data_IF_337102839181
#
_entry.id   IF_337102839181
#
_cell.length_a   1.000
_cell.length_b   1.000
_cell.length_c   1.000
_cell.angle_alpha   90.00
_cell.angle_beta   90.00
_cell.angle_gamma   90.00
#
_symmetry.space_group_name_H-M   'P 1'
#
loop_
_entity.id
_entity.type
_entity.pdbx_description
1 polymer ?
2 non-polymer ?
3 water ?
#
# COMPACT_ATOMS: atom_id res chain seq x y z
N UNK A 16 12.85 -11.47 -18.70
CA UNK A 16 12.13 -11.81 -17.47
C UNK A 16 11.03 -12.85 -17.74
N UNK A 17 10.96 -13.91 -16.90
CA UNK A 17 9.91 -14.93 -17.02
C UNK A 17 8.60 -14.23 -16.60
N UNK A 18 8.72 -13.36 -15.58
CA UNK A 18 7.66 -12.56 -14.98
C UNK A 18 8.27 -11.37 -14.20
N UNK A 19 7.44 -10.36 -13.84
CA UNK A 19 7.86 -9.18 -13.08
C UNK A 19 6.83 -9.00 -11.99
N UNK A 20 7.24 -9.33 -10.79
CA UNK A 20 6.43 -9.44 -9.59
C UNK A 20 7.06 -8.56 -8.50
N UNK A 21 6.25 -7.72 -7.82
CA UNK A 21 6.73 -6.83 -6.75
C UNK A 21 5.81 -6.77 -5.56
N UNK A 22 6.40 -6.67 -4.36
CA UNK A 22 5.68 -6.51 -3.10
C UNK A 22 6.26 -5.28 -2.39
N UNK A 23 5.41 -4.32 -2.08
CA UNK A 23 5.77 -3.06 -1.42
C UNK A 23 4.99 -2.94 -0.10
N UNK A 24 5.71 -2.91 1.02
CA UNK A 24 5.13 -2.76 2.34
C UNK A 24 5.58 -1.42 2.89
N UNK A 25 4.63 -0.64 3.39
CA UNK A 25 4.90 0.63 4.04
C UNK A 25 4.23 0.65 5.40
N UNK A 26 5.02 0.72 6.49
CA UNK A 26 4.53 0.78 7.85
C UNK A 26 4.63 2.17 8.41
N UNK A 27 3.48 2.76 8.79
CA UNK A 27 3.38 4.10 9.31
C UNK A 27 2.81 4.19 10.71
N UNK A 28 1.61 3.62 10.91
CA UNK A 28 0.88 3.77 12.15
C UNK A 28 1.22 2.70 13.18
N UNK A 29 2.27 2.96 13.96
CA UNK A 29 2.74 2.08 15.02
C UNK A 29 2.00 2.32 16.35
N UNK A 30 1.66 1.21 17.01
CA UNK A 30 0.96 1.17 18.29
C UNK A 30 1.88 1.69 19.44
N UNK A 31 3.11 1.17 19.56
CA UNK A 31 4.06 1.52 20.61
C UNK A 31 5.32 2.27 20.13
N UNK A 32 5.36 2.66 18.85
CA UNK A 32 6.52 3.38 18.31
C UNK A 32 6.13 4.66 17.58
N UNK A 33 7.07 5.58 17.32
CA UNK A 33 6.69 6.83 16.64
C UNK A 33 6.11 6.56 15.28
N UNK A 34 5.08 7.29 14.92
CA UNK A 34 4.45 7.10 13.64
C UNK A 34 5.30 7.72 12.55
N UNK A 35 5.28 7.13 11.36
CA UNK A 35 6.02 7.65 10.22
C UNK A 35 5.04 8.29 9.21
N UNK A 36 5.54 9.18 8.34
CA UNK A 36 4.66 9.85 7.37
C UNK A 36 5.01 9.50 5.94
N UNK A 37 6.32 9.40 5.65
CA UNK A 37 6.85 9.14 4.31
C UNK A 37 6.42 7.81 3.63
N UNK A 38 6.27 6.63 4.32
CA UNK A 38 5.94 5.40 3.58
C UNK A 38 4.73 5.51 2.65
N UNK A 39 3.65 6.21 3.06
CA UNK A 39 2.44 6.39 2.26
C UNK A 39 2.70 6.86 0.81
N UNK A 40 3.37 8.00 0.65
CA UNK A 40 3.71 8.59 -0.65
C UNK A 40 4.73 7.70 -1.41
N UNK A 41 5.73 7.20 -0.68
CA UNK A 41 6.77 6.36 -1.23
C UNK A 41 6.20 5.08 -1.86
N UNK A 42 5.40 4.33 -1.10
CA UNK A 42 4.78 3.09 -1.57
C UNK A 42 3.87 3.35 -2.76
N UNK A 43 3.02 4.39 -2.65
CA UNK A 43 2.10 4.74 -3.71
C UNK A 43 2.80 5.10 -4.99
N UNK A 44 3.80 5.99 -4.92
CA UNK A 44 4.51 6.43 -6.12
C UNK A 44 5.41 5.35 -6.71
N UNK A 45 6.02 4.48 -5.88
CA UNK A 45 6.85 3.39 -6.40
C UNK A 45 5.95 2.35 -7.12
N UNK A 46 4.69 2.13 -6.59
CA UNK A 46 3.69 1.26 -7.20
C UNK A 46 3.41 1.70 -8.64
N UNK A 47 3.14 3.00 -8.84
CA UNK A 47 2.87 3.54 -10.16
C UNK A 47 4.06 3.38 -11.10
N UNK A 48 5.26 3.71 -10.60
CA UNK A 48 6.50 3.57 -11.36
C UNK A 48 6.74 2.13 -11.79
N UNK A 49 6.58 1.17 -10.87
CA UNK A 49 6.75 -0.25 -11.22
C UNK A 49 5.65 -0.77 -12.18
N UNK A 50 4.37 -0.32 -12.00
CA UNK A 50 3.25 -0.68 -12.89
C UNK A 50 3.64 -0.28 -14.34
N UNK A 51 4.26 0.91 -14.52
CA UNK A 51 4.72 1.41 -15.82
C UNK A 51 5.76 0.49 -16.43
N UNK A 52 6.55 -0.20 -15.58
CA UNK A 52 7.60 -1.13 -16.00
C UNK A 52 7.09 -2.58 -16.17
N UNK A 53 5.74 -2.78 -16.12
CA UNK A 53 5.01 -4.05 -16.31
C UNK A 53 5.13 -5.03 -15.12
N UNK A 54 5.36 -4.51 -13.93
CA UNK A 54 5.40 -5.33 -12.74
C UNK A 54 3.97 -5.49 -12.22
N UNK A 55 3.64 -6.70 -11.75
CA UNK A 55 2.36 -6.98 -11.09
C UNK A 55 2.75 -6.61 -9.66
N UNK A 56 2.12 -5.56 -9.11
CA UNK A 56 2.48 -5.02 -7.81
C UNK A 56 1.46 -5.26 -6.76
N UNK A 57 1.88 -5.72 -5.60
CA UNK A 57 1.03 -5.79 -4.43
C UNK A 57 1.61 -4.69 -3.49
N UNK A 58 0.76 -3.76 -3.04
CA UNK A 58 1.17 -2.68 -2.16
C UNK A 58 0.33 -2.74 -0.88
N UNK A 59 0.97 -2.84 0.27
CA UNK A 59 0.29 -3.00 1.55
C UNK A 59 0.77 -2.02 2.58
N UNK A 60 -0.18 -1.36 3.26
CA UNK A 60 0.11 -0.41 4.32
C UNK A 60 -0.17 -0.99 5.69
N UNK A 61 0.64 -0.59 6.68
CA UNK A 61 0.47 -0.93 8.12
C UNK A 61 0.21 -2.40 8.41
N UNK A 62 1.20 -3.24 8.17
CA UNK A 62 1.07 -4.67 8.41
C UNK A 62 1.59 -5.08 9.80
N UNK A 63 0.90 -6.06 10.41
CA UNK A 63 1.29 -6.64 11.68
C UNK A 63 2.36 -7.70 11.38
N UNK A 64 2.92 -8.31 12.41
CA UNK A 64 3.94 -9.34 12.27
C UNK A 64 3.47 -10.50 11.43
N UNK A 65 2.32 -11.11 11.77
CA UNK A 65 1.79 -12.27 11.06
C UNK A 65 1.45 -11.96 9.60
N UNK A 66 0.91 -10.76 9.35
CA UNK A 66 0.58 -10.27 8.02
C UNK A 66 1.85 -10.10 7.18
N UNK A 67 2.91 -9.50 7.77
CA UNK A 67 4.21 -9.30 7.11
C UNK A 67 4.82 -10.59 6.72
N UNK A 68 4.93 -11.52 7.65
CA UNK A 68 5.46 -12.85 7.45
C UNK A 68 4.75 -13.59 6.34
N UNK A 69 3.39 -13.57 6.30
CA UNK A 69 2.63 -14.27 5.25
C UNK A 69 2.79 -13.62 3.89
N UNK A 70 2.83 -12.27 3.85
CA UNK A 70 2.99 -11.52 2.60
C UNK A 70 4.33 -11.81 1.99
N UNK A 71 5.41 -11.78 2.83
CA UNK A 71 6.78 -12.05 2.41
C UNK A 71 6.93 -13.49 1.94
N UNK A 72 6.41 -14.48 2.71
CA UNK A 72 6.41 -15.89 2.33
C UNK A 72 5.77 -16.12 0.98
N UNK A 73 4.59 -15.50 0.73
CA UNK A 73 3.86 -15.66 -0.53
C UNK A 73 4.62 -15.02 -1.67
N UNK A 74 5.25 -13.87 -1.43
CA UNK A 74 6.06 -13.19 -2.46
C UNK A 74 7.28 -14.06 -2.80
N UNK A 75 7.96 -14.58 -1.79
CA UNK A 75 9.14 -15.42 -1.96
C UNK A 75 8.80 -16.64 -2.82
N UNK A 76 7.60 -17.22 -2.61
CA UNK A 76 7.11 -18.40 -3.33
C UNK A 76 6.95 -18.18 -4.78
N UNK A 77 6.78 -16.93 -5.21
CA UNK A 77 6.57 -16.58 -6.63
C UNK A 77 7.87 -16.53 -7.40
N UNK A 78 9.02 -16.56 -6.68
CA UNK A 78 10.33 -16.37 -7.26
C UNK A 78 10.89 -17.65 -7.91
N UNK A 79 10.24 -18.06 -9.02
CA UNK A 79 10.58 -19.22 -9.85
C UNK A 79 11.75 -18.87 -10.79
N UNK A 80 12.33 -19.87 -11.47
CA UNK A 80 13.45 -19.64 -12.39
C UNK A 80 13.14 -18.54 -13.41
N UNK A 81 14.05 -17.58 -13.53
CA UNK A 81 13.98 -16.47 -14.48
C UNK A 81 13.07 -15.30 -14.12
N UNK A 82 12.31 -15.41 -13.02
CA UNK A 82 11.39 -14.36 -12.58
C UNK A 82 12.16 -13.15 -12.06
N UNK A 83 11.62 -11.93 -12.24
CA UNK A 83 12.19 -10.68 -11.75
C UNK A 83 11.35 -10.26 -10.60
N UNK A 84 11.93 -10.28 -9.40
CA UNK A 84 11.22 -9.87 -8.20
C UNK A 84 11.76 -8.58 -7.62
N UNK A 85 10.88 -7.83 -6.95
CA UNK A 85 11.28 -6.60 -6.24
C UNK A 85 10.51 -6.51 -4.96
N UNK A 86 11.20 -6.45 -3.83
CA UNK A 86 10.60 -6.33 -2.52
C UNK A 86 11.06 -5.02 -1.88
N UNK A 87 10.09 -4.21 -1.46
CA UNK A 87 10.39 -2.93 -0.85
C UNK A 87 9.72 -2.83 0.50
N UNK A 88 10.48 -2.39 1.48
CA UNK A 88 9.93 -2.14 2.80
C UNK A 88 10.31 -0.75 3.26
N UNK A 89 9.32 0.05 3.67
CA UNK A 89 9.54 1.37 4.28
C UNK A 89 8.87 1.35 5.66
N UNK A 90 9.62 1.72 6.69
CA UNK A 90 9.12 1.70 8.05
C UNK A 90 10.24 1.64 9.07
N UNK A 91 9.91 1.36 10.35
CA UNK A 91 10.97 1.28 11.38
C UNK A 91 11.79 0.03 11.15
N UNK A 92 13.07 0.17 11.42
CA UNK A 92 14.05 -0.89 11.33
C UNK A 92 14.78 -1.01 12.63
N UNK A 93 15.38 -2.18 12.89
CA UNK A 93 16.07 -2.47 14.14
C UNK A 93 17.37 -3.23 13.83
N UNK A 94 18.47 -2.87 14.51
CA UNK A 94 19.76 -3.53 14.30
C UNK A 94 20.25 -4.17 15.57
N UNK A 95 20.46 -5.49 15.56
CA UNK A 95 20.96 -6.17 16.74
C UNK A 95 21.95 -7.27 16.39
N UNK A 96 23.23 -7.02 16.77
CA UNK A 96 24.43 -7.84 16.58
C UNK A 96 24.56 -8.36 15.18
N UNK A 97 24.80 -7.42 14.27
CA UNK A 97 25.01 -7.70 12.86
C UNK A 97 23.76 -8.01 12.06
N UNK A 98 22.60 -8.11 12.72
CA UNK A 98 21.36 -8.42 12.03
C UNK A 98 20.44 -7.24 11.98
N UNK A 99 19.75 -7.08 10.86
CA UNK A 99 18.75 -6.05 10.69
C UNK A 99 17.33 -6.64 10.64
N UNK A 100 16.37 -5.94 11.21
CA UNK A 100 15.00 -6.42 11.33
C UNK A 100 14.01 -5.36 10.89
N UNK A 101 12.89 -5.82 10.33
CA UNK A 101 11.78 -4.97 9.90
C UNK A 101 10.76 -5.00 11.01
N UNK A 102 10.36 -3.81 11.45
CA UNK A 102 9.47 -3.64 12.58
C UNK A 102 7.97 -3.54 12.16
N UNK A 103 7.13 -4.54 12.52
CA UNK A 103 5.69 -4.47 12.19
C UNK A 103 4.95 -3.46 13.09
N UNK A 104 3.78 -2.97 12.65
CA UNK A 104 3.02 -1.95 13.39
C UNK A 104 2.57 -2.36 14.84
N UNK A 105 2.45 -3.67 15.09
CA UNK A 105 2.01 -4.21 16.37
C UNK A 105 3.16 -4.58 17.29
N UNK A 106 4.41 -4.16 16.94
CA UNK A 106 5.59 -4.50 17.73
C UNK A 106 5.59 -3.81 19.08
N UNK A 107 5.88 -4.56 20.15
CA UNK A 107 5.93 -3.91 21.47
C UNK A 107 7.19 -3.06 21.68
N UNK A 108 7.15 -2.15 22.65
CA UNK A 108 8.29 -1.31 22.98
C UNK A 108 8.84 -1.77 24.32
N UNK A 109 10.15 -2.13 24.46
CA UNK A 109 11.26 -2.05 23.46
C UNK A 109 11.26 -3.12 22.37
N UNK A 110 11.98 -2.89 21.25
CA UNK A 110 12.06 -3.86 20.15
C UNK A 110 12.64 -5.19 20.62
N UNK A 111 12.16 -6.29 20.02
CA UNK A 111 12.60 -7.69 20.24
C UNK A 111 12.45 -8.46 18.94
N UNK A 112 13.48 -9.24 18.59
CA UNK A 112 13.60 -9.98 17.33
C UNK A 112 12.42 -10.91 17.03
N UNK A 113 11.85 -11.63 18.05
CA UNK A 113 10.75 -12.57 17.80
C UNK A 113 9.52 -11.91 17.17
N UNK A 114 9.35 -10.61 17.42
CA UNK A 114 8.25 -9.83 16.89
C UNK A 114 8.58 -9.21 15.55
N UNK A 115 9.82 -9.35 15.08
CA UNK A 115 10.26 -8.70 13.86
C UNK A 115 10.63 -9.68 12.77
N UNK A 116 10.78 -9.16 11.55
CA UNK A 116 11.19 -9.98 10.40
C UNK A 116 12.66 -9.78 10.16
N UNK A 117 13.44 -10.88 10.30
CA UNK A 117 14.88 -10.85 10.07
C UNK A 117 15.20 -10.78 8.59
N UNK A 118 15.89 -9.70 8.21
CA UNK A 118 16.35 -9.38 6.84
C UNK A 118 17.29 -10.44 6.31
N UNK A 119 18.20 -10.90 7.17
CA UNK A 119 19.23 -11.90 6.84
C UNK A 119 18.58 -13.22 6.48
N UNK A 120 17.45 -13.57 7.16
CA UNK A 120 16.66 -14.78 6.85
C UNK A 120 16.02 -14.69 5.49
N UNK A 121 15.51 -13.50 5.12
CA UNK A 121 14.89 -13.25 3.82
C UNK A 121 15.92 -13.39 2.71
N UNK A 122 17.08 -12.72 2.88
CA UNK A 122 18.22 -12.78 1.96
C UNK A 122 18.65 -14.23 1.74
N UNK A 123 18.70 -15.03 2.84
CA UNK A 123 19.06 -16.45 2.82
C UNK A 123 18.08 -17.26 1.98
N UNK A 124 16.78 -17.00 2.11
CA UNK A 124 15.77 -17.68 1.30
C UNK A 124 15.84 -17.21 -0.15
N UNK A 125 16.16 -15.92 -0.40
CA UNK A 125 16.30 -15.34 -1.75
C UNK A 125 17.47 -15.99 -2.48
N UNK A 126 18.56 -16.29 -1.76
CA UNK A 126 19.77 -16.92 -2.27
C UNK A 126 19.54 -18.32 -2.87
N UNK A 127 18.50 -19.03 -2.42
CA UNK A 127 18.15 -20.38 -2.89
C UNK A 127 17.39 -20.34 -4.22
N UNK A 128 16.77 -19.17 -4.56
CA UNK A 128 16.01 -18.99 -5.80
C UNK A 128 16.92 -18.90 -7.03
N UNK A 129 16.33 -19.14 -8.21
CA UNK A 129 17.01 -19.08 -9.51
C UNK A 129 16.44 -17.90 -10.29
N UNK A 130 16.10 -16.81 -9.58
CA UNK A 130 15.54 -15.60 -10.16
C UNK A 130 16.48 -15.00 -11.17
N UNK A 131 15.87 -14.37 -12.19
CA UNK A 131 16.59 -13.62 -13.20
C UNK A 131 17.11 -12.36 -12.54
N UNK A 132 16.33 -11.79 -11.61
CA UNK A 132 16.69 -10.59 -10.85
C UNK A 132 15.91 -10.56 -9.59
N UNK A 133 16.57 -10.23 -8.48
CA UNK A 133 15.89 -10.09 -7.21
C UNK A 133 16.39 -8.81 -6.56
N UNK A 134 15.55 -7.80 -6.47
CA UNK A 134 15.89 -6.49 -5.90
C UNK A 134 15.19 -6.38 -4.53
N UNK A 135 15.98 -6.25 -3.46
CA UNK A 135 15.47 -6.13 -2.11
C UNK A 135 15.88 -4.76 -1.60
N UNK A 136 14.89 -3.85 -1.43
CA UNK A 136 15.14 -2.49 -0.97
C UNK A 136 14.55 -2.20 0.39
N UNK A 137 15.39 -1.76 1.35
CA UNK A 137 14.93 -1.40 2.68
C UNK A 137 15.09 0.08 2.85
N UNK A 138 14.06 0.73 3.33
CA UNK A 138 14.02 2.16 3.56
C UNK A 138 13.61 2.31 5.01
N UNK A 139 14.55 2.07 5.92
CA UNK A 139 14.25 2.00 7.34
C UNK A 139 14.75 3.17 8.21
N UNK A 140 13.95 3.43 9.24
CA UNK A 140 14.16 4.42 10.28
C UNK A 140 14.73 3.59 11.43
N UNK A 141 16.07 3.60 11.61
CA UNK A 141 16.78 2.77 12.62
C UNK A 141 16.53 3.15 14.09
N UNK A 158 25.23 -21.51 -8.51
CA UNK A 158 24.31 -20.79 -9.40
C UNK A 158 23.84 -19.49 -8.69
N UNK A 159 23.66 -18.40 -9.46
CA UNK A 159 23.32 -17.09 -8.95
C UNK A 159 21.79 -16.81 -8.92
N UNK A 160 21.37 -16.09 -7.87
CA UNK A 160 20.00 -15.64 -7.64
C UNK A 160 19.88 -14.20 -8.13
N UNK A 161 21.03 -13.58 -8.50
CA UNK A 161 21.13 -12.20 -9.00
C UNK A 161 20.45 -11.20 -8.06
N UNK A 162 20.87 -11.21 -6.80
CA UNK A 162 20.32 -10.34 -5.76
C UNK A 162 21.02 -8.99 -5.72
N UNK A 163 20.23 -7.92 -5.75
CA UNK A 163 20.67 -6.54 -5.56
C UNK A 163 19.96 -6.08 -4.29
N UNK A 164 20.75 -5.85 -3.23
CA UNK A 164 20.22 -5.42 -1.93
C UNK A 164 20.60 -3.98 -1.64
N UNK A 165 19.59 -3.14 -1.48
CA UNK A 165 19.72 -1.72 -1.16
C UNK A 165 19.22 -1.50 0.26
N UNK A 166 20.06 -0.91 1.10
CA UNK A 166 19.70 -0.71 2.48
C UNK A 166 19.92 0.73 2.88
N UNK A 167 18.81 1.49 2.89
CA UNK A 167 18.73 2.92 3.21
C UNK A 167 18.33 3.09 4.68
N UNK A 168 18.99 4.01 5.40
CA UNK A 168 18.74 4.21 6.82
C UNK A 168 18.33 5.66 7.19
N UNK A 169 17.95 6.44 6.17
CA UNK A 169 17.55 7.85 6.30
C UNK A 169 16.02 8.06 6.28
N UNK A 170 15.24 7.10 6.79
CA UNK A 170 13.77 7.25 6.84
C UNK A 170 13.39 8.13 8.03
N UNK A 173 12.81 10.84 11.94
CA UNK A 173 12.27 10.44 10.63
C UNK A 173 12.54 11.52 9.59
N UNK A 174 13.60 11.33 8.78
CA UNK A 174 14.00 12.25 7.74
C UNK A 174 13.11 12.10 6.52
N UNK A 175 12.50 13.23 6.12
CA UNK A 175 11.64 13.38 4.95
C UNK A 175 11.56 14.85 4.57
N UNK A 176 11.06 15.11 3.35
CA UNK A 176 10.85 16.43 2.79
C UNK A 176 9.36 16.70 2.55
N UNK A 177 8.94 17.96 2.82
CA UNK A 177 7.56 18.37 2.59
C UNK A 177 7.45 19.00 1.19
N UNK A 178 6.47 18.51 0.40
CA UNK A 178 6.26 18.96 -0.98
C UNK A 178 5.26 20.09 -1.03
N UNK A 179 5.08 20.69 -2.23
CA UNK A 179 4.09 21.75 -2.46
C UNK A 179 2.67 21.21 -2.30
N UNK A 180 2.54 19.88 -2.31
CA UNK A 180 1.29 19.16 -2.08
C UNK A 180 0.98 19.08 -0.57
N UNK A 181 2.03 19.21 0.26
CA UNK A 181 1.96 19.14 1.71
C UNK A 181 2.25 17.75 2.25
N UNK A 182 2.50 16.82 1.32
CA UNK A 182 2.80 15.41 1.57
C UNK A 182 4.27 15.20 1.85
N UNK A 183 4.56 14.19 2.67
CA UNK A 183 5.91 13.82 3.07
C UNK A 183 6.52 12.78 2.11
N UNK A 184 7.65 13.14 1.45
CA UNK A 184 8.36 12.21 0.56
C UNK A 184 9.69 11.85 1.24
N UNK A 185 10.07 10.57 1.21
CA UNK A 185 11.32 10.12 1.80
C UNK A 185 12.50 10.56 0.95
N UNK A 186 13.72 10.65 1.58
CA UNK A 186 14.95 11.04 0.89
C UNK A 186 15.35 9.99 -0.15
N UNK A 187 15.36 8.70 0.24
CA UNK A 187 15.65 7.59 -0.67
C UNK A 187 14.73 7.58 -1.89
N UNK A 188 13.39 7.63 -1.65
CA UNK A 188 12.40 7.62 -2.73
C UNK A 188 12.49 8.82 -3.65
N UNK A 189 12.78 10.02 -3.10
CA UNK A 189 12.88 11.26 -3.91
C UNK A 189 13.81 11.04 -5.09
N UNK A 190 14.98 10.45 -4.81
CA UNK A 190 16.02 10.18 -5.80
C UNK A 190 15.77 8.94 -6.61
N UNK A 191 15.15 7.92 -5.99
CA UNK A 191 14.79 6.68 -6.67
C UNK A 191 13.74 6.93 -7.77
N UNK A 192 12.67 7.72 -7.47
CA UNK A 192 11.60 8.11 -8.43
C UNK A 192 12.16 8.66 -9.74
N UNK A 193 13.16 9.52 -9.62
CA UNK A 193 13.83 10.21 -10.72
C UNK A 193 14.72 9.30 -11.59
N UNK A 194 15.11 8.11 -11.10
CA UNK A 194 15.99 7.22 -11.85
C UNK A 194 15.43 5.84 -12.17
N UNK A 195 14.32 5.46 -11.55
CA UNK A 195 13.76 4.12 -11.73
C UNK A 195 13.44 3.73 -13.16
N UNK A 196 12.86 4.66 -13.92
CA UNK A 196 12.42 4.39 -15.27
C UNK A 196 13.55 4.26 -16.30
N UNK A 197 14.82 4.53 -15.92
CA UNK A 197 16.01 4.45 -16.78
C UNK A 197 16.34 3.04 -17.24
N UNK A 198 16.60 2.87 -18.57
CA UNK A 198 16.98 1.57 -19.12
C UNK A 198 18.51 1.40 -18.95
N UNK A 199 18.92 1.14 -17.71
CA UNK A 199 20.31 0.95 -17.30
C UNK A 199 20.35 -0.16 -16.26
N UNK A 200 21.48 -0.87 -16.17
CA UNK A 200 21.69 -1.93 -15.18
C UNK A 200 21.27 -1.40 -13.79
N UNK A 201 20.50 -2.19 -13.03
CA UNK A 201 19.99 -1.78 -11.73
C UNK A 201 21.09 -1.32 -10.76
N UNK A 202 22.24 -2.00 -10.74
CA UNK A 202 23.36 -1.67 -9.84
C UNK A 202 23.94 -0.30 -10.13
N UNK A 203 23.99 0.05 -11.42
CA UNK A 203 24.47 1.34 -11.90
C UNK A 203 23.47 2.43 -11.46
N UNK A 204 22.15 2.14 -11.59
CA UNK A 204 21.02 3.00 -11.25
C UNK A 204 21.10 3.36 -9.76
N UNK A 205 21.19 2.32 -8.90
CA UNK A 205 21.25 2.46 -7.45
C UNK A 205 22.47 3.24 -6.99
N UNK A 206 23.64 3.08 -7.67
CA UNK A 206 24.88 3.82 -7.37
C UNK A 206 24.68 5.32 -7.65
N UNK A 207 23.99 5.68 -8.73
CA UNK A 207 23.67 7.08 -9.03
C UNK A 207 22.77 7.65 -7.87
N UNK A 208 21.80 6.85 -7.37
CA UNK A 208 20.91 7.26 -6.25
C UNK A 208 21.74 7.52 -4.97
N UNK A 209 22.77 6.68 -4.72
CA UNK A 209 23.68 6.82 -3.59
C UNK A 209 24.50 8.11 -3.72
N UNK A 210 24.92 8.47 -4.96
CA UNK A 210 25.67 9.70 -5.25
C UNK A 210 24.78 10.92 -4.98
N UNK A 211 23.50 10.88 -5.46
CA UNK A 211 22.49 11.92 -5.29
C UNK A 211 22.23 12.20 -3.82
N UNK A 212 22.12 11.13 -2.99
CA UNK A 212 21.92 11.23 -1.54
C UNK A 212 23.15 11.84 -0.88
N UNK A 213 24.35 11.48 -1.39
CA UNK A 213 25.64 11.98 -0.92
C UNK A 213 25.83 13.47 -1.16
N UNK A 214 25.18 14.01 -2.22
CA UNK A 214 25.18 15.42 -2.59
C UNK A 214 24.07 16.17 -1.82
N UNK A 215 22.97 15.46 -1.47
CA UNK A 215 21.83 15.97 -0.68
C UNK A 215 22.33 16.39 0.68
N UNK A 216 22.00 17.62 1.10
CA UNK A 216 22.49 18.22 2.34
C UNK A 216 22.07 17.48 3.63
N UNK A 217 20.93 16.79 3.58
CA UNK A 217 20.41 16.01 4.72
C UNK A 217 21.20 14.73 4.97
N UNK A 218 21.79 14.15 3.91
CA UNK A 218 22.51 12.86 3.99
C UNK A 218 23.98 12.88 3.48
N UNK A 219 24.53 14.09 3.24
CA UNK A 219 25.83 14.38 2.62
C UNK A 219 26.94 13.34 2.91
N UNK A 220 27.76 13.53 3.94
CA UNK A 220 28.87 12.63 4.25
C UNK A 220 28.50 11.53 5.21
N UNK A 221 27.31 10.92 5.03
CA UNK A 221 26.82 9.87 5.90
C UNK A 221 26.49 8.56 5.18
N UNK A 222 26.60 7.43 5.91
CA UNK A 222 26.28 6.07 5.46
C UNK A 222 24.74 5.93 5.41
N UNK A 223 24.11 6.54 4.40
CA UNK A 223 22.66 6.54 4.21
C UNK A 223 22.17 5.36 3.38
N UNK A 224 22.95 4.91 2.37
CA UNK A 224 22.63 3.75 1.51
C UNK A 224 23.81 2.81 1.36
N UNK A 225 23.55 1.52 1.64
CA UNK A 225 24.52 0.45 1.44
C UNK A 225 23.95 -0.41 0.34
N UNK A 226 24.77 -0.69 -0.67
CA UNK A 226 24.38 -1.54 -1.78
C UNK A 226 25.19 -2.84 -1.73
N UNK A 227 24.53 -3.99 -1.78
CA UNK A 227 25.15 -5.31 -1.83
C UNK A 227 24.65 -5.94 -3.11
N UNK A 228 25.54 -6.44 -3.95
CA UNK A 228 25.09 -7.00 -5.21
C UNK A 228 25.82 -8.26 -5.53
N UNK A 229 25.13 -9.21 -6.17
CA UNK A 229 25.67 -10.48 -6.63
C UNK A 229 25.20 -10.62 -8.10
N UNK A 230 25.18 -9.49 -8.82
CA UNK A 230 24.72 -9.43 -10.19
C UNK A 230 25.86 -9.54 -11.20
N UNK A 231 25.99 -10.73 -11.83
CA UNK A 231 26.99 -11.05 -12.84
C UNK A 231 26.57 -10.68 -14.27
N UNK A 232 25.25 -10.45 -14.48
CA UNK A 232 24.67 -10.13 -15.79
C UNK A 232 24.06 -8.73 -15.81
N UNK A 233 24.11 -8.06 -16.98
CA UNK A 233 23.54 -6.74 -17.15
C UNK A 233 22.03 -6.94 -17.17
N UNK A 234 21.36 -6.71 -16.02
CA UNK A 234 19.90 -6.85 -15.86
C UNK A 234 19.36 -5.55 -15.37
N UNK A 235 18.22 -5.16 -15.95
CA UNK A 235 17.53 -3.93 -15.58
C UNK A 235 16.06 -4.20 -15.32
N UNK A 236 15.40 -3.29 -14.58
CA UNK A 236 13.96 -3.40 -14.31
C UNK A 236 13.16 -3.16 -15.62
N UNK A 237 13.81 -2.59 -16.64
CA UNK A 237 13.18 -2.29 -17.94
C UNK A 237 13.20 -3.49 -18.93
N UNK A 238 13.88 -4.60 -18.57
CA UNK A 238 13.95 -5.83 -19.38
C UNK A 238 12.56 -6.43 -19.70
N UNK A 239 12.31 -6.90 -20.95
CA UNK A 239 10.97 -7.42 -21.30
C UNK A 239 10.61 -8.80 -20.73
N UNK A 240 9.28 -9.08 -20.64
CA UNK A 240 8.73 -10.35 -20.18
C UNK A 240 8.58 -11.33 -21.35
N UNK A 241 9.10 -12.56 -21.16
CA UNK A 241 9.05 -13.76 -22.02
C UNK A 241 7.66 -13.92 -22.69
N UNK A 242 7.66 -14.27 -23.98
CA UNK A 242 6.47 -14.42 -24.83
C UNK A 242 5.33 -15.26 -24.30
N UNK A 243 4.10 -14.73 -24.40
CA UNK A 243 2.87 -15.40 -23.93
C UNK A 243 2.34 -16.45 -24.93
N UNK A 244 3.02 -16.60 -26.08
CA UNK A 244 2.66 -17.59 -27.09
C UNK A 244 3.25 -18.95 -26.73
N UNK A 245 4.12 -19.00 -25.69
CA UNK A 245 4.80 -20.22 -25.21
C UNK A 245 4.93 -20.30 -23.66
N UNK A 246 4.93 -19.16 -22.94
CA UNK A 246 4.98 -19.13 -21.47
C UNK A 246 3.64 -18.57 -20.93
N UNK A 247 2.79 -19.48 -20.42
CA UNK A 247 1.46 -19.16 -19.89
C UNK A 247 1.42 -18.78 -18.40
N UNK A 248 2.54 -18.91 -17.64
CA UNK A 248 2.63 -18.60 -16.21
C UNK A 248 2.39 -17.08 -15.90
N UNK A 249 2.75 -16.18 -16.86
CA UNK A 249 2.53 -14.73 -16.74
C UNK A 249 1.03 -14.42 -16.83
N UNK A 250 0.30 -15.13 -17.70
CA UNK A 250 -1.16 -15.02 -17.87
C UNK A 250 -1.91 -15.56 -16.66
N UNK A 251 -1.47 -16.71 -16.10
CA UNK A 251 -2.07 -17.30 -14.88
C UNK A 251 -1.88 -16.32 -13.72
N UNK A 252 -0.62 -15.82 -13.52
CA UNK A 252 -0.32 -14.89 -12.44
C UNK A 252 -0.96 -13.57 -12.67
N UNK A 253 -1.19 -13.15 -13.93
CA UNK A 253 -1.92 -11.91 -14.21
C UNK A 253 -3.38 -11.99 -13.76
N UNK A 254 -4.06 -13.14 -14.02
CA UNK A 254 -5.45 -13.43 -13.65
C UNK A 254 -5.56 -13.46 -12.11
N UNK A 255 -4.60 -14.13 -11.44
CA UNK A 255 -4.55 -14.23 -9.97
C UNK A 255 -4.30 -12.87 -9.30
N UNK A 256 -3.48 -12.01 -9.92
CA UNK A 256 -3.21 -10.65 -9.45
C UNK A 256 -4.50 -9.84 -9.61
N UNK A 257 -5.11 -9.88 -10.82
CA UNK A 257 -6.31 -9.13 -11.14
C UNK A 257 -7.46 -9.37 -10.17
N UNK A 258 -7.73 -10.64 -9.80
CA UNK A 258 -8.83 -10.96 -8.88
C UNK A 258 -8.56 -10.43 -7.45
N UNK A 259 -7.27 -10.25 -7.06
CA UNK A 259 -6.90 -9.66 -5.76
C UNK A 259 -7.02 -8.11 -5.78
N UNK A 260 -7.41 -7.52 -6.93
CA UNK A 260 -7.53 -6.07 -7.03
C UNK A 260 -8.91 -5.66 -7.54
N UNK A 261 -9.92 -6.35 -7.03
CA UNK A 261 -11.28 -6.05 -7.49
C UNK A 261 -11.99 -5.14 -6.52
N UNK A 262 -12.59 -4.12 -7.09
CA UNK A 262 -13.28 -3.11 -6.33
C UNK A 262 -14.78 -3.34 -6.48
N UNK A 263 -15.60 -3.03 -5.45
CA UNK A 263 -17.05 -3.18 -5.63
C UNK A 263 -17.53 -2.14 -6.65
N UNK A 264 -18.54 -2.48 -7.48
CA UNK A 264 -19.17 -1.56 -8.44
C UNK A 264 -20.03 -0.64 -7.59
N UNK A 265 -20.14 0.65 -7.98
CA UNK A 265 -20.93 1.63 -7.23
C UNK A 265 -22.37 1.26 -7.22
N UNK A 266 -23.01 1.48 -6.07
CA UNK A 266 -24.42 1.13 -5.89
C UNK A 266 -25.31 2.27 -5.43
N UNK A 267 -26.57 2.16 -5.79
CA UNK A 267 -27.56 3.12 -5.39
C UNK A 267 -28.56 2.46 -4.49
N UNK A 268 -28.83 3.10 -3.35
CA UNK A 268 -29.79 2.63 -2.38
C UNK A 268 -30.93 3.61 -2.35
N UNK A 269 -32.17 3.09 -2.35
CA UNK A 269 -33.38 3.89 -2.25
C UNK A 269 -33.92 3.75 -0.83
N UNK A 270 -34.32 4.87 -0.23
CA UNK A 270 -34.85 4.87 1.12
C UNK A 270 -36.34 5.18 1.05
N UNK A 271 -37.12 4.74 2.06
CA UNK A 271 -38.57 4.96 2.11
C UNK A 271 -39.00 6.42 1.96
N UNK A 272 -38.25 7.36 2.55
CA UNK A 272 -38.56 8.80 2.50
C UNK A 272 -38.47 9.40 1.09
N UNK A 273 -37.82 8.68 0.17
CA UNK A 273 -37.63 9.08 -1.21
C UNK A 273 -36.20 9.45 -1.56
N UNK A 274 -35.32 9.54 -0.54
CA UNK A 274 -33.90 9.87 -0.71
C UNK A 274 -33.18 8.67 -1.34
N UNK A 275 -32.38 8.95 -2.38
CA UNK A 275 -31.57 7.96 -3.06
C UNK A 275 -30.10 8.27 -2.78
N UNK A 276 -29.35 7.28 -2.30
CA UNK A 276 -27.93 7.43 -1.91
C UNK A 276 -27.08 6.64 -2.85
N UNK A 277 -25.91 7.16 -3.20
CA UNK A 277 -24.95 6.42 -3.96
C UNK A 277 -23.74 6.07 -3.07
N UNK A 278 -23.26 4.86 -3.21
CA UNK A 278 -22.08 4.36 -2.52
C UNK A 278 -20.99 4.18 -3.59
N UNK A 279 -19.88 4.85 -3.43
CA UNK A 279 -18.78 4.80 -4.39
C UNK A 279 -17.54 4.23 -3.76
N UNK A 280 -16.66 3.66 -4.59
CA UNK A 280 -15.48 2.96 -4.09
C UNK A 280 -14.24 3.30 -4.86
N UNK A 281 -13.15 3.58 -4.15
CA UNK A 281 -11.86 3.87 -4.76
C UNK A 281 -10.75 3.12 -4.02
N UNK A 282 -9.67 2.76 -4.71
CA UNK A 282 -8.55 2.05 -4.10
C UNK A 282 -7.29 2.90 -4.08
N UNK A 283 -6.59 2.80 -2.97
CA UNK A 283 -5.37 3.53 -2.77
C UNK A 283 -4.19 2.50 -2.85
N UNK A 284 -4.30 1.36 -2.13
CA UNK A 284 -3.31 0.27 -2.02
C UNK A 284 -4.06 -1.07 -2.06
N UNK A 285 -3.35 -2.21 -2.20
CA UNK A 285 -3.95 -3.55 -2.21
C UNK A 285 -4.83 -3.84 -0.97
N UNK A 286 -4.56 -3.15 0.17
CA UNK A 286 -5.37 -3.33 1.39
C UNK A 286 -6.08 -2.05 1.88
N UNK A 287 -6.12 -0.99 1.03
CA UNK A 287 -6.72 0.30 1.39
C UNK A 287 -7.74 0.69 0.34
N UNK A 288 -8.98 0.91 0.80
CA UNK A 288 -10.14 1.29 0.00
C UNK A 288 -10.83 2.44 0.66
N UNK A 289 -11.25 3.42 -0.15
CA UNK A 289 -12.04 4.58 0.25
C UNK A 289 -13.48 4.36 -0.20
N UNK A 290 -14.41 4.55 0.73
CA UNK A 290 -15.85 4.48 0.52
C UNK A 290 -16.39 5.92 0.60
N UNK A 291 -17.25 6.29 -0.32
CA UNK A 291 -17.89 7.59 -0.28
C UNK A 291 -19.34 7.46 -0.52
N UNK A 292 -20.14 8.32 0.16
CA UNK A 292 -21.58 8.35 -0.01
C UNK A 292 -21.99 9.71 -0.49
N UNK A 293 -23.02 9.77 -1.30
CA UNK A 293 -23.56 11.03 -1.80
C UNK A 293 -25.04 10.89 -2.05
N UNK A 294 -25.76 11.98 -1.94
CA UNK A 294 -27.21 11.99 -2.15
C UNK A 294 -27.45 12.22 -3.64
N UNK A 295 -28.06 11.24 -4.31
CA UNK A 295 -28.32 11.42 -5.75
C UNK A 295 -29.68 12.13 -5.95
N UNK A 296 -30.65 11.85 -5.07
CA UNK A 296 -31.96 12.48 -5.07
C UNK A 296 -32.45 12.77 -3.65
N UNK A 297 -32.79 14.03 -3.40
CA UNK A 297 -33.33 14.47 -2.12
C UNK A 297 -34.71 15.13 -2.42
N UNK A 298 -35.84 14.51 -1.96
CA UNK A 298 -37.15 15.12 -2.21
C UNK A 298 -37.23 16.54 -1.65
N UNK A 299 -38.02 17.44 -2.29
CA UNK A 299 -38.15 18.82 -1.78
C UNK A 299 -38.56 18.92 -0.31
N UNK A 300 -39.38 17.96 0.19
CA UNK A 300 -39.82 17.91 1.59
C UNK A 300 -38.66 17.75 2.62
N UNK A 301 -37.52 17.15 2.19
CA UNK A 301 -36.34 16.94 3.03
C UNK A 301 -35.39 18.13 2.85
N UNK A 302 -35.16 18.90 3.94
CA UNK A 302 -34.28 20.08 3.89
C UNK A 302 -32.78 19.69 3.95
N UNK A 303 -32.45 18.72 4.80
CA UNK A 303 -31.08 18.30 5.02
C UNK A 303 -31.01 16.81 5.29
N UNK A 304 -30.12 16.12 4.59
CA UNK A 304 -29.88 14.70 4.82
C UNK A 304 -28.43 14.34 4.56
N UNK A 305 -27.97 13.29 5.25
CA UNK A 305 -26.61 12.77 5.12
C UNK A 305 -26.59 11.29 5.34
N UNK A 306 -25.86 10.59 4.49
CA UNK A 306 -25.75 9.15 4.60
C UNK A 306 -24.39 8.82 5.21
N UNK A 307 -24.41 8.16 6.37
CA UNK A 307 -23.26 7.76 7.15
C UNK A 307 -23.11 6.24 7.09
N UNK A 308 -21.89 5.76 6.78
CA UNK A 308 -21.56 4.32 6.76
C UNK A 308 -21.07 3.93 8.14
N UNK A 309 -21.70 2.90 8.70
CA UNK A 309 -21.42 2.47 10.07
C UNK A 309 -21.46 0.96 10.22
N UNK A 310 -21.15 0.49 11.46
CA UNK A 310 -21.18 -0.89 11.91
C UNK A 310 -20.41 -1.82 10.99
N UNK A 311 -19.16 -1.45 10.74
CA UNK A 311 -18.24 -2.25 9.92
C UNK A 311 -17.77 -3.45 10.71
N UNK A 312 -17.38 -4.58 10.04
CA UNK A 312 -16.81 -5.72 10.78
C UNK A 312 -15.70 -5.30 11.77
N UNK A 313 -15.70 -5.89 12.99
CA UNK A 313 -14.78 -5.61 14.08
C UNK A 313 -13.35 -5.74 13.70
N UNK A 314 -13.01 -6.78 12.91
CA UNK A 314 -11.66 -7.07 12.41
C UNK A 314 -10.98 -5.90 11.73
N UNK A 315 -11.78 -5.05 11.03
CA UNK A 315 -11.28 -3.89 10.29
C UNK A 315 -10.73 -2.76 11.16
N UNK A 316 -11.13 -2.71 12.44
CA UNK A 316 -10.72 -1.73 13.46
C UNK A 316 -10.87 -0.29 12.98
N UNK A 317 -12.08 0.06 12.53
CA UNK A 317 -12.37 1.44 12.08
C UNK A 317 -12.90 2.18 13.29
N UNK A 318 -12.39 3.39 13.51
CA UNK A 318 -12.86 4.24 14.61
C UNK A 318 -13.90 5.20 14.03
N UNK A 319 -15.15 5.23 14.57
CA UNK A 319 -16.18 6.15 14.03
C UNK A 319 -15.83 7.64 13.97
N UNK A 320 -14.84 8.10 14.78
CA UNK A 320 -14.38 9.49 14.77
C UNK A 320 -13.47 9.80 13.56
N UNK A 321 -13.10 8.77 12.75
CA UNK A 321 -12.26 8.87 11.55
C UNK A 321 -13.02 8.44 10.27
N UNK A 322 -14.34 8.25 10.39
CA UNK A 322 -15.19 7.86 9.28
C UNK A 322 -16.15 8.99 8.98
N UNK A 323 -16.85 8.93 7.83
CA UNK A 323 -17.86 9.90 7.39
C UNK A 323 -17.35 11.35 7.46
N UNK A 324 -16.22 11.59 6.85
CA UNK A 324 -15.60 12.91 6.81
C UNK A 324 -16.08 13.73 5.61
N UNK A 325 -16.01 15.05 5.72
CA UNK A 325 -16.40 15.95 4.64
C UNK A 325 -15.43 16.02 3.49
N UNK A 326 -14.16 15.55 3.70
CA UNK A 326 -13.11 15.52 2.66
C UNK A 326 -12.29 14.23 2.76
N UNK A 327 -11.74 13.68 1.63
CA UNK A 327 -10.92 12.45 1.74
C UNK A 327 -9.64 12.65 2.55
N UNK A 328 -9.12 13.91 2.60
CA UNK A 328 -7.89 14.27 3.32
C UNK A 328 -8.01 14.04 4.82
N UNK A 329 -9.19 14.30 5.37
CA UNK A 329 -9.52 14.12 6.79
C UNK A 329 -9.52 12.67 7.24
N UNK A 330 -9.55 11.71 6.28
CA UNK A 330 -9.58 10.27 6.56
C UNK A 330 -8.18 9.69 6.54
N UNK A 331 -7.23 10.47 6.02
CA UNK A 331 -5.85 10.04 5.85
C UNK A 331 -5.54 9.63 4.43
N UNK A 332 -6.46 9.96 3.50
CA UNK A 332 -6.37 9.66 2.07
C UNK A 332 -5.95 10.94 1.35
N UNK A 333 -4.67 11.00 0.93
CA UNK A 333 -4.21 12.20 0.26
C UNK A 333 -3.96 11.96 -1.24
N UNK A 334 -3.76 10.67 -1.56
CA UNK A 334 -3.61 10.12 -2.90
C UNK A 334 -5.02 9.71 -3.14
N UNK A 335 -5.58 10.17 -4.25
CA UNK A 335 -6.99 10.11 -4.62
C UNK A 335 -7.64 11.16 -3.67
N UNK A 336 -7.83 12.39 -4.21
CA UNK A 336 -8.30 13.56 -3.44
C UNK A 336 -9.26 14.47 -4.25
N UNK A 337 -8.91 14.77 -5.52
CA UNK A 337 -9.72 15.55 -6.49
C UNK A 337 -10.09 14.58 -7.64
N UNK A 338 -9.84 13.29 -7.37
CA UNK A 338 -10.09 12.06 -8.13
C UNK A 338 -11.51 11.57 -7.76
N UNK A 339 -12.06 12.06 -6.63
CA UNK A 339 -13.35 11.66 -6.06
C UNK A 339 -14.40 12.74 -6.22
N UNK A 340 -15.70 12.36 -6.32
CA UNK A 340 -16.77 13.39 -6.42
C UNK A 340 -16.80 14.36 -5.24
N UNK A 341 -17.25 15.60 -5.46
CA UNK A 341 -17.34 16.56 -4.36
C UNK A 341 -18.67 16.36 -3.62
N UNK A 342 -18.76 16.96 -2.40
CA UNK A 342 -19.94 16.95 -1.51
C UNK A 342 -20.39 15.54 -1.10
N UNK A 343 -19.44 14.71 -0.71
CA UNK A 343 -19.66 13.35 -0.24
C UNK A 343 -19.19 13.27 1.20
N UNK A 344 -19.43 12.12 1.83
CA UNK A 344 -18.87 11.76 3.12
C UNK A 344 -17.84 10.64 2.80
N UNK A 345 -16.62 10.72 3.30
CA UNK A 345 -15.56 9.74 2.96
C UNK A 345 -15.09 8.93 4.17
N UNK A 346 -14.81 7.63 3.94
CA UNK A 346 -14.35 6.65 4.94
C UNK A 346 -13.25 5.80 4.31
N UNK A 347 -12.11 5.73 5.00
CA UNK A 347 -10.93 4.98 4.58
C UNK A 347 -10.84 3.64 5.34
N UNK A 348 -10.92 2.52 4.60
CA UNK A 348 -10.78 1.16 5.12
C UNK A 348 -9.38 0.72 4.75
N UNK A 349 -8.44 0.88 5.68
CA UNK A 349 -7.03 0.60 5.50
C UNK A 349 -6.57 -0.74 6.06
N UNK A 350 -7.49 -1.58 6.58
CA UNK A 350 -7.13 -2.89 7.14
C UNK A 350 -7.84 -4.06 6.44
N UNK A 351 -8.04 -3.97 5.11
CA UNK A 351 -8.76 -5.00 4.34
C UNK A 351 -8.18 -6.43 4.42
N UNK A 352 -6.88 -6.54 4.74
CA UNK A 352 -6.22 -7.84 4.88
C UNK A 352 -6.72 -8.59 6.13
N UNK A 353 -7.36 -7.86 7.08
CA UNK A 353 -7.91 -8.40 8.34
C UNK A 353 -9.34 -8.94 8.16
N UNK A 354 -9.99 -8.56 7.06
CA UNK A 354 -11.34 -8.98 6.77
C UNK A 354 -11.37 -10.47 6.48
N UNK A 355 -12.05 -11.25 7.34
CA UNK A 355 -12.15 -12.71 7.19
C UNK A 355 -13.58 -13.20 6.79
N UNK A 356 -14.50 -12.27 6.54
CA UNK A 356 -15.89 -12.51 6.12
C UNK A 356 -16.22 -11.46 5.02
N UNK A 357 -17.47 -11.42 4.56
CA UNK A 357 -17.90 -10.41 3.58
C UNK A 357 -17.95 -9.03 4.26
N UNK A 358 -17.68 -7.97 3.50
CA UNK A 358 -17.76 -6.60 4.00
C UNK A 358 -19.22 -6.16 4.06
N UNK A 359 -19.86 -6.45 5.20
CA UNK A 359 -21.24 -6.11 5.51
C UNK A 359 -21.26 -4.93 6.47
N UNK A 360 -21.82 -3.81 6.02
CA UNK A 360 -21.92 -2.60 6.83
C UNK A 360 -23.29 -1.95 6.67
N UNK A 361 -23.52 -0.92 7.46
CA UNK A 361 -24.81 -0.25 7.47
C UNK A 361 -24.72 1.15 6.87
N UNK A 362 -25.71 1.51 6.08
CA UNK A 362 -25.83 2.85 5.56
C UNK A 362 -27.00 3.45 6.36
N UNK A 363 -26.63 4.39 7.26
CA UNK A 363 -27.56 5.13 8.10
C UNK A 363 -27.86 6.47 7.44
N UNK A 364 -29.14 6.74 7.19
CA UNK A 364 -29.58 7.99 6.63
C UNK A 364 -30.14 8.82 7.76
N UNK A 365 -29.67 10.05 7.87
CA UNK A 365 -30.15 10.99 8.87
C UNK A 365 -30.77 12.10 8.06
N UNK A 366 -32.09 12.36 8.23
CA UNK A 366 -32.79 13.38 7.45
C UNK A 366 -33.66 14.25 8.29
N UNK A 367 -33.92 15.47 7.79
CA UNK A 367 -34.69 16.49 8.48
C UNK A 367 -35.72 17.13 7.55
N UNK A 368 -36.97 17.22 8.02
CA UNK A 368 -38.03 17.91 7.31
C UNK A 368 -37.95 19.32 7.85
N UNK A 369 -37.95 20.35 6.98
CA UNK A 369 -37.79 21.78 7.34
C UNK A 369 -38.44 22.22 8.70
N UNK A 370 -39.77 22.12 8.81
CA UNK A 370 -40.50 22.51 10.03
C UNK A 370 -40.81 21.38 10.97
N UNK A 371 -39.89 20.40 11.11
CA UNK A 371 -40.07 19.24 11.99
C UNK A 371 -39.07 19.25 13.16
N UNK A 372 -39.51 18.65 14.29
CA UNK A 372 -38.84 18.51 15.58
C UNK A 372 -37.34 18.25 15.50
N UNK A 373 -36.93 17.13 14.89
CA UNK A 373 -35.51 16.81 14.80
C UNK A 373 -35.15 15.90 13.62
N UNK A 374 -34.06 15.13 13.78
CA UNK A 374 -33.48 14.19 12.84
C UNK A 374 -34.23 12.87 12.82
N UNK A 375 -34.61 12.41 11.63
CA UNK A 375 -35.23 11.11 11.44
C UNK A 375 -34.13 10.20 10.92
N UNK A 376 -34.01 9.00 11.47
CA UNK A 376 -33.01 8.02 11.04
C UNK A 376 -33.64 6.80 10.38
N UNK A 377 -33.00 6.31 9.33
CA UNK A 377 -33.36 5.09 8.62
C UNK A 377 -32.06 4.38 8.29
N UNK A 378 -32.04 3.05 8.28
CA UNK A 378 -30.81 2.35 7.98
C UNK A 378 -31.02 1.04 7.23
N UNK A 379 -30.09 0.71 6.37
CA UNK A 379 -30.12 -0.53 5.62
C UNK A 379 -28.70 -1.12 5.48
N UNK A 380 -28.62 -2.45 5.57
CA UNK A 380 -27.38 -3.22 5.50
C UNK A 380 -26.99 -3.36 4.05
N UNK A 381 -25.67 -3.45 3.81
CA UNK A 381 -25.08 -3.55 2.47
C UNK A 381 -24.00 -4.61 2.52
N UNK A 382 -23.93 -5.47 1.51
CA UNK A 382 -22.85 -6.47 1.39
C UNK A 382 -22.05 -6.11 0.12
N UNK A 383 -20.75 -5.80 0.27
CA UNK A 383 -19.91 -5.44 -0.88
C UNK A 383 -18.86 -6.53 -1.17
N UNK A 384 -19.08 -7.70 -0.59
CA UNK A 384 -18.22 -8.87 -0.75
C UNK A 384 -16.88 -8.73 -0.06
N UNK A 385 -15.86 -9.34 -0.65
CA UNK A 385 -14.50 -9.31 -0.13
C UNK A 385 -13.67 -8.46 -1.13
N UNK A 386 -13.55 -7.13 -0.92
CA UNK A 386 -12.83 -6.30 -1.92
C UNK A 386 -11.32 -6.41 -1.86
N UNK A 387 -10.67 -6.19 -3.00
CA UNK A 387 -9.21 -6.17 -3.12
C UNK A 387 -8.52 -7.41 -2.52
N UNK A 388 -7.52 -7.21 -1.61
CA UNK A 388 -6.73 -8.29 -1.00
C UNK A 388 -7.62 -9.32 -0.26
N UNK A 389 -8.80 -8.87 0.25
CA UNK A 389 -9.80 -9.70 0.93
C UNK A 389 -10.31 -10.91 0.07
N UNK A 390 -10.16 -10.87 -1.28
CA UNK A 390 -10.55 -11.96 -2.20
C UNK A 390 -9.73 -13.24 -1.93
N UNK A 391 -8.37 -13.09 -1.85
CA UNK A 391 -7.33 -14.12 -1.67
C UNK A 391 -7.64 -15.20 -0.60
#
# INVERSE_FOLDING_TARGET
GPGSDNKEQTTDQPLAKDKVALLIGNMNYREHPKLKAPLVDVYELTNLLRQLDFKVVSLLDLTEYEMRNAVDEFLLLLDKGVYGLLYYAGHGYENFGNSFMVPVDAPNPYRSENCLCVQNILKLMQEKETGLNVFLLDMCRKRNDYDDTIPILDALKVTANIVFGYATCQGAEAFEIQHSGLANGIFMKFLKDRLLEDKKITVLLDEVAEDMGKCHLTKGKQALEIRSSLSEKRALTDPIQGTEYSAESLVRNLQWAKAHELPESMCLKFDCGVQIQLGFAAEFSNVMIIYTSIVYKPPEIIMCDAYVTDFPLDLDIDPKDANKGTPEETGSYLVSKDLPKHCLYTRLSSLQKLKEHLVFTVCLSYQYSGLEDTVEDKQEVNVGKPLIAKLDMHRGLGRKTCFQ
#
